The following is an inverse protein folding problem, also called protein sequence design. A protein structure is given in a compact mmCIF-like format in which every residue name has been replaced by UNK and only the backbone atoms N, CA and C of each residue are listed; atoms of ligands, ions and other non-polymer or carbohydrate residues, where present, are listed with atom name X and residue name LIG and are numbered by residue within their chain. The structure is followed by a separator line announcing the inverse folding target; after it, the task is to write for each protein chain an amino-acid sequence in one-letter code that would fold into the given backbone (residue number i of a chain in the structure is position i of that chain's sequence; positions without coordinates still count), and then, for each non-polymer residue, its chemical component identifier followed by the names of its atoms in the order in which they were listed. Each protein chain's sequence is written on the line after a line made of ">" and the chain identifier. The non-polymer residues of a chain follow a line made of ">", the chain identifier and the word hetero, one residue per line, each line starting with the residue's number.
data_IF_859231934501
#
_entry.id   IF_859231934501
#
_cell.length_a   1.000
_cell.length_b   1.000
_cell.length_c   1.000
_cell.angle_alpha   90.00
_cell.angle_beta   90.00
_cell.angle_gamma   90.00
#
_symmetry.space_group_name_H-M   'P 1'
#
loop_
_entity.id
_entity.type
_entity.pdbx_description
1 polymer ?
#
# COMPACT_ATOMS: atom_id res chain seq x y z
N UNK A 1 -9.88 18.05 0.54
CA UNK A 1 -9.30 17.05 0.28
C UNK A 1 -7.83 16.57 0.88
N UNK A 2 -7.34 17.40 1.71
CA UNK A 2 -6.31 17.70 2.48
C UNK A 2 -6.44 17.11 3.95
N UNK A 3 -7.38 17.12 4.68
CA UNK A 3 -7.24 16.80 5.87
C UNK A 3 -7.84 14.94 6.08
N UNK A 4 -8.80 14.45 5.26
CA UNK A 4 -8.77 13.35 5.41
C UNK A 4 -7.70 12.09 5.70
N UNK A 5 -7.10 12.70 4.69
CA UNK A 5 -5.62 11.57 4.52
C UNK A 5 -4.85 11.19 5.95
N UNK A 6 -5.02 12.70 6.67
CA UNK A 6 -4.46 12.77 8.02
C UNK A 6 -4.84 11.74 9.10
N UNK A 7 -6.07 11.55 9.08
CA UNK A 7 -7.04 10.96 10.19
C UNK A 7 -6.96 9.48 10.10
N UNK A 8 -7.46 8.80 8.48
CA UNK A 8 -6.70 7.75 8.33
C UNK A 8 -5.46 7.13 8.89
N UNK A 9 -4.41 7.50 8.84
CA UNK A 9 -3.31 7.12 8.84
C UNK A 9 -2.84 6.88 10.84
N UNK A 10 -3.61 8.16 11.56
CA UNK A 10 -3.32 8.52 12.61
C UNK A 10 -4.60 6.35 13.48
N UNK A 11 -5.52 6.53 12.65
CA UNK A 11 -6.35 5.49 13.40
C UNK A 11 -5.91 3.92 12.56
N UNK A 12 -4.88 3.73 11.46
CA UNK A 12 -4.24 2.53 11.11
C UNK A 12 -3.30 2.19 12.18
N UNK A 13 -2.49 3.14 12.58
CA UNK A 13 -1.76 3.21 13.76
C UNK A 13 -1.88 2.28 15.48
N UNK A 14 -3.04 2.97 15.44
CA UNK A 14 -3.71 2.61 16.70
C UNK A 14 -4.66 1.25 16.84
N UNK A 15 -5.04 0.88 15.32
CA UNK A 15 -5.33 -0.80 14.88
C UNK A 15 -4.73 -1.98 15.23
N UNK A 16 -3.27 -1.29 14.61
CA UNK A 16 -2.53 -2.26 14.54
C UNK A 16 -2.32 -2.69 16.06
N UNK A 17 -1.47 -1.44 17.14
CA UNK A 17 -1.37 -1.61 17.72
C UNK A 17 -2.10 -2.42 19.08
N UNK A 18 -3.75 -2.25 18.86
CA UNK A 18 -5.38 -2.97 19.67
C UNK A 18 -5.16 -4.14 19.23
N UNK A 19 -4.99 -4.71 17.77
CA UNK A 19 -4.80 -5.67 17.46
C UNK A 19 -3.43 -6.93 18.22
N UNK A 20 -2.54 -6.34 18.67
CA UNK A 20 -1.48 -6.71 19.67
C UNK A 20 -1.96 -7.28 20.86
N UNK A 21 -3.28 -6.47 21.52
CA UNK A 21 -3.08 -7.14 22.76
C UNK A 21 -4.67 -7.39 22.81
N UNK A 22 -5.21 -8.80 22.12
CA UNK A 22 -6.36 -9.19 22.02
C UNK A 22 -6.31 -10.43 22.98
N UNK A 23 -7.11 -10.00 24.43
CA UNK A 23 -6.63 -10.98 25.40
C UNK A 23 -6.83 -11.00 26.74
N UNK A 24 -7.27 -9.18 27.09
CA UNK A 24 -7.79 -9.34 28.18
C UNK A 24 -8.83 -7.84 28.60
N UNK A 25 -10.03 -7.85 28.80
CA UNK A 25 -11.04 -6.54 29.28
C UNK A 25 -11.13 -6.78 30.21
N UNK A 26 -10.01 -5.83 30.79
CA UNK A 26 -9.92 -5.38 32.33
C UNK A 26 -10.36 -3.76 32.48
N UNK A 27 -11.31 -3.04 32.25
CA UNK A 27 -11.09 -1.50 32.51
C UNK A 27 -10.31 -1.26 33.80
N UNK A 28 -9.45 -0.64 33.24
CA UNK A 28 -8.27 0.29 34.04
C UNK A 28 -9.15 1.74 34.06
N UNK A 29 -10.00 1.94 35.25
CA UNK A 29 -10.48 3.05 35.35
C UNK A 29 -8.57 4.06 36.07
N UNK A 30 -8.27 5.04 35.20
CA UNK A 30 -7.14 5.82 35.88
C UNK A 30 -8.28 6.87 36.71
N UNK A 31 -8.36 7.11 37.88
CA UNK A 31 -8.24 8.25 38.53
C UNK A 31 -6.57 9.20 38.71
N UNK A 32 -7.45 10.34 38.21
CA UNK A 32 -6.33 11.69 38.01
C UNK A 32 -6.46 11.93 39.51
N UNK A 33 -5.16 12.01 40.27
CA UNK A 33 -4.98 12.65 41.41
C UNK A 33 -4.26 13.91 40.84
N UNK A 34 -5.20 15.26 41.32
CA UNK A 34 -4.66 16.67 40.77
C UNK A 34 -4.03 17.09 42.45
N UNK A 35 -1.97 17.14 42.31
CA UNK A 35 -1.59 17.85 43.20
C UNK A 35 -0.70 19.21 42.46
N UNK A 36 -1.63 20.06 42.97
CA UNK A 36 -1.25 22.02 42.35
C UNK A 36 0.06 22.33 43.17
N UNK A 37 1.03 22.66 42.60
CA UNK A 37 1.56 23.49 43.05
C UNK A 37 2.65 24.06 42.22
N UNK A 38 2.72 25.48 41.50
CA UNK A 38 3.08 27.25 42.17
C UNK A 38 3.95 27.33 41.83
N UNK A 39 4.62 28.41 40.78
CA UNK A 39 5.24 29.47 40.54
C UNK A 39 7.08 29.13 40.72
N UNK A 40 7.08 29.80 39.42
CA UNK A 40 8.03 31.21 39.11
C UNK A 40 8.19 31.26 37.96
N UNK A 41 8.34 32.26 36.93
CA UNK A 41 8.50 33.34 35.92
C UNK A 41 10.08 34.19 36.30
N UNK A 42 11.24 34.05 35.65
CA UNK A 42 11.11 35.45 35.26
C UNK A 42 11.84 35.34 33.60
N UNK A 43 10.75 36.59 33.21
CA UNK A 43 11.65 37.98 32.54
C UNK A 43 12.58 37.61 31.47
N UNK A 44 12.29 37.90 30.17
CA UNK A 44 12.41 39.14 28.76
C UNK A 44 13.92 39.61 29.32
N UNK A 45 14.37 39.64 27.85
CA UNK A 45 15.31 40.41 27.11
C UNK A 45 15.11 40.26 25.49
N UNK A 46 14.59 41.50 25.36
CA UNK A 46 14.25 42.68 24.18
C UNK A 46 16.19 42.52 23.61
N UNK A 47 16.09 42.41 22.37
CA UNK A 47 16.62 43.71 21.35
C UNK A 47 16.40 43.47 19.95
N UNK A 48 16.21 44.74 19.59
CA UNK A 48 15.45 45.40 18.42
C UNK A 48 16.92 45.94 17.29
N UNK A 49 16.71 46.12 15.97
CA UNK A 49 16.99 47.13 14.99
C UNK A 49 18.02 45.99 14.24
N UNK A 50 18.37 46.55 12.89
CA UNK A 50 17.24 47.28 12.10
C UNK A 50 17.71 46.75 10.66
N UNK A 51 16.77 46.72 9.78
CA UNK A 51 16.83 47.64 8.53
C UNK A 51 18.48 47.87 7.59
N UNK A 52 18.12 47.97 6.53
CA UNK A 52 17.85 48.55 5.04
C UNK A 52 17.49 47.34 3.97
N UNK A 53 17.09 47.59 2.93
CA UNK A 53 16.68 48.23 1.58
C UNK A 53 17.96 49.07 0.85
N UNK A 54 17.92 48.45 -0.25
CA UNK A 54 17.51 49.19 -1.63
C UNK A 54 17.11 47.98 -3.08
N UNK A 55 16.29 48.01 -3.69
CA UNK A 55 16.19 48.84 -4.90
C UNK A 55 16.76 48.94 -6.30
N UNK A 56 16.69 47.64 -7.08
CA UNK A 56 16.61 48.72 -8.28
C UNK A 56 16.46 47.60 -9.45
N UNK A 57 15.27 47.61 -10.29
CA UNK A 57 15.14 48.21 -11.02
C UNK A 57 15.52 47.74 -12.67
N UNK A 58 14.59 47.35 -13.66
CA UNK A 58 14.47 47.73 -15.03
C UNK A 58 15.34 47.18 -16.10
N UNK A 59 15.34 46.70 -17.45
CA UNK A 59 13.89 47.23 -18.05
C UNK A 59 13.94 46.26 -19.40
N UNK A 60 12.76 46.42 -20.19
CA UNK A 60 12.21 45.74 -21.39
C UNK A 60 12.99 46.17 -22.95
N UNK A 61 12.72 45.24 -23.56
CA UNK A 61 12.71 45.70 -24.73
C UNK A 61 12.02 44.00 -25.51
N UNK A 62 10.83 44.77 -26.48
CA UNK A 62 9.53 44.15 -27.02
C UNK A 62 10.47 44.15 -28.56
N UNK A 63 10.14 43.52 -29.93
CA UNK A 63 10.12 44.15 -30.60
C UNK A 63 9.29 42.67 -31.53
N UNK A 64 8.26 42.77 -31.99
CA UNK A 64 7.40 42.88 -33.40
C UNK A 64 7.90 42.46 -34.81
N UNK A 65 6.77 41.78 -35.09
CA UNK A 65 6.04 41.93 -36.85
C UNK A 65 7.48 41.13 -38.16
N UNK A 66 6.78 40.42 -38.72
CA UNK A 66 5.44 40.69 -39.71
C UNK A 66 4.90 39.43 -40.22
N UNK A 67 3.95 39.33 -41.11
CA UNK A 67 3.54 38.55 -41.66
C UNK A 67 4.03 38.18 -43.65
N UNK A 68 3.45 37.05 -43.93
CA UNK A 68 3.16 37.15 -44.83
C UNK A 68 2.29 36.48 -45.09
N UNK A 69 0.69 36.04 -46.11
CA UNK A 69 -0.13 35.43 -46.37
C UNK A 69 0.26 34.88 -48.10
N UNK A 70 -0.10 33.39 -48.55
CA UNK A 70 -0.66 33.52 -49.70
C UNK A 70 -1.35 31.95 -49.74
N UNK A 71 -2.54 32.39 -50.85
CA UNK A 71 -4.19 31.75 -50.49
C UNK A 71 -3.88 30.75 -51.74
N UNK A 72 -4.34 29.72 -51.84
CA UNK A 72 -5.34 28.72 -53.01
C UNK A 72 -6.04 27.48 -52.87
N UNK A 73 -7.22 27.52 -52.02
CA UNK A 73 -8.36 27.43 -52.93
C UNK A 73 -8.22 25.19 -53.34
N UNK A 74 -8.92 24.89 -53.02
CA UNK A 74 -10.50 23.95 -53.09
C UNK A 74 -9.61 22.22 -53.66
N UNK A 75 -9.95 21.34 -52.86
CA UNK A 75 -11.59 20.68 -53.72
C UNK A 75 -12.18 19.70 -52.36
N UNK A 76 -13.38 19.46 -52.40
CA UNK A 76 -14.12 18.84 -51.63
C UNK A 76 -14.23 17.23 -52.16
N UNK A 77 -14.13 16.66 -50.87
CA UNK A 77 -14.57 14.60 -50.83
C UNK A 77 -15.33 14.71 -49.59
N UNK A 78 -16.50 14.60 -49.39
CA UNK A 78 -17.18 14.32 -48.37
C UNK A 78 -16.85 12.93 -48.53
N UNK A 79 -16.44 11.86 -47.44
CA UNK A 79 -16.15 10.75 -47.17
C UNK A 79 -16.85 10.87 -45.61
N UNK A 80 -17.58 10.72 -44.91
CA UNK A 80 -18.65 10.18 -43.62
C UNK A 80 -17.52 8.94 -43.50
N UNK A 81 -16.70 9.54 -42.61
CA UNK A 81 -16.40 8.30 -41.69
C UNK A 81 -17.30 8.53 -40.47
N UNK A 82 -17.91 7.86 -39.73
CA UNK A 82 -18.17 7.48 -38.57
C UNK A 82 -17.22 7.54 -37.51
N UNK A 83 -16.47 8.22 -36.53
CA UNK A 83 -15.70 8.49 -35.61
C UNK A 83 -16.34 7.37 -34.34
N UNK A 84 -16.00 6.22 -34.49
CA UNK A 84 -16.61 5.81 -33.07
C UNK A 84 -15.00 6.41 -32.62
N UNK A 85 -15.71 6.66 -31.31
CA UNK A 85 -14.87 7.34 -30.24
C UNK A 85 -14.39 6.41 -29.72
N UNK A 86 -13.30 5.52 -30.23
CA UNK A 86 -12.33 4.80 -29.65
C UNK A 86 -11.20 5.49 -28.68
N UNK A 87 -11.71 5.79 -27.39
CA UNK A 87 -10.97 6.69 -26.32
C UNK A 87 -9.58 5.44 -26.69
N UNK A 88 -8.48 5.88 -27.05
CA UNK A 88 -7.33 5.52 -27.21
C UNK A 88 -6.60 4.95 -25.50
N UNK A 89 -6.27 3.41 -25.30
CA UNK A 89 -6.50 3.27 -24.15
C UNK A 89 -5.04 3.16 -23.90
N UNK A 90 -4.57 4.04 -22.86
CA UNK A 90 -3.58 4.72 -22.22
C UNK A 90 -2.33 3.20 -22.07
N UNK A 91 -1.77 2.87 -22.97
CA UNK A 91 -0.79 2.10 -22.36
C UNK A 91 -0.08 2.94 -21.15
N UNK A 92 0.29 1.85 -19.74
CA UNK A 92 1.01 2.12 -18.95
C UNK A 92 1.52 0.67 -18.35
N UNK A 93 2.93 1.29 -17.33
CA UNK A 93 3.41 0.41 -16.20
C UNK A 93 2.46 0.15 -15.09
N UNK A 94 2.82 -1.08 -14.17
CA UNK A 94 2.09 -1.01 -12.97
C UNK A 94 1.99 0.18 -12.39
N UNK A 95 3.66 0.43 -12.28
CA UNK A 95 3.61 1.51 -11.24
C UNK A 95 3.45 3.27 -11.35
N UNK A 96 3.21 3.32 -12.94
CA UNK A 96 2.11 4.15 -13.07
C UNK A 96 1.01 4.67 -12.83
N UNK A 97 0.28 3.26 -12.49
CA UNK A 97 -1.25 3.09 -11.96
C UNK A 97 -1.07 3.20 -10.55
N UNK A 98 -0.13 2.59 -9.96
CA UNK A 98 0.00 3.04 -8.14
C UNK A 98 0.26 3.99 -7.66
N UNK A 99 1.67 5.08 -8.84
CA UNK A 99 1.54 5.94 -8.47
C UNK A 99 2.69 6.21 -6.98
N UNK A 100 3.11 7.07 -6.37
CA UNK A 100 3.76 7.61 -5.29
C UNK A 100 2.75 8.09 -4.13
N UNK A 101 1.60 7.35 -4.04
CA UNK A 101 0.70 7.94 -3.03
C UNK A 101 -0.31 6.70 -2.46
N UNK A 102 -0.66 6.79 -1.58
CA UNK A 102 -1.86 6.02 -0.62
C UNK A 102 -3.30 5.94 -1.71
N UNK A 103 -2.92 6.25 -2.81
CA UNK A 103 -4.30 6.35 -3.89
C UNK A 103 -3.92 6.20 -5.26
N UNK A 104 -3.98 6.31 -6.25
CA UNK A 104 -3.91 6.02 -7.93
C UNK A 104 -3.89 7.42 -8.19
N UNK A 105 -3.05 7.56 -8.98
CA UNK A 105 -3.43 9.13 -9.84
C UNK A 105 -4.43 8.48 -10.67
N UNK A 106 -4.33 7.61 -11.56
CA UNK A 106 -5.20 7.33 -12.70
C UNK A 106 -6.72 6.36 -11.86
N UNK A 107 -7.05 6.87 -10.83
CA UNK A 107 -8.50 6.36 -10.49
C UNK A 107 -9.45 6.58 -11.54
N UNK A 108 -10.32 6.14 -11.94
CA UNK A 108 -11.27 5.95 -12.98
C UNK A 108 -10.74 5.93 -14.39
N UNK A 109 -10.25 5.94 -14.38
CA UNK A 109 -9.50 5.79 -15.99
C UNK A 109 -8.98 4.55 -16.36
N UNK A 110 -9.31 4.11 -18.10
CA UNK A 110 -9.60 2.53 -18.54
C UNK A 110 -7.75 2.67 -19.24
N UNK A 111 -6.96 2.22 -18.36
CA UNK A 111 -5.91 1.98 -19.02
C UNK A 111 -5.33 0.44 -19.71
N UNK A 112 -4.49 0.09 -20.40
CA UNK A 112 -3.72 -1.02 -20.46
C UNK A 112 -2.54 -1.74 -20.32
N UNK A 113 -2.42 -2.30 -19.60
CA UNK A 113 -0.91 -3.52 -19.01
C UNK A 113 -0.67 -4.43 -20.32
N UNK A 114 1.01 -4.57 -20.67
CA UNK A 114 1.01 -4.94 -21.59
C UNK A 114 1.59 -6.70 -21.24
N UNK A 115 2.75 -5.90 -20.75
CA UNK A 115 3.84 -7.48 -19.86
C UNK A 115 3.67 -7.32 -18.14
N UNK A 116 2.77 -8.30 -18.00
CA UNK A 116 2.43 -8.69 -16.55
C UNK A 116 2.37 -10.37 -16.58
N UNK A 117 2.63 -10.97 -15.31
CA UNK A 117 2.12 -11.90 -15.18
C UNK A 117 1.84 -11.84 -13.71
N UNK A 118 0.82 -13.42 -13.78
CA UNK A 118 0.68 -14.11 -13.00
C UNK A 118 0.82 -14.36 -11.57
N UNK A 119 0.97 -13.28 -10.26
CA UNK A 119 1.92 -14.27 -9.27
C UNK A 119 0.19 -14.63 -7.91
N UNK A 120 -0.90 -14.32 -8.01
CA UNK A 120 -1.58 -15.31 -7.18
C UNK A 120 -3.09 -15.27 -7.79
N UNK A 121 -4.01 -16.25 -7.49
CA UNK A 121 -5.03 -16.35 -7.93
C UNK A 121 -5.74 -16.59 -6.69
N UNK A 122 -7.12 -16.16 -6.70
CA UNK A 122 -8.40 -15.99 -5.75
C UNK A 122 -9.56 -16.60 -6.61
N UNK A 123 -10.95 -16.10 -5.71
CA UNK A 123 -12.08 -16.82 -6.18
C UNK A 123 -12.34 -15.58 -6.73
N UNK A 124 -12.26 -14.10 -6.83
CA UNK A 124 -13.21 -13.07 -7.24
C UNK A 124 -12.34 -12.58 -8.07
N UNK A 125 -10.62 -13.08 -8.20
CA UNK A 125 -9.50 -12.26 -8.98
C UNK A 125 -8.32 -13.11 -8.92
N UNK A 126 -7.11 -12.51 -9.37
CA UNK A 126 -5.88 -12.52 -9.14
C UNK A 126 -5.09 -11.38 -9.18
N UNK A 127 -3.92 -11.73 -8.54
CA UNK A 127 -2.51 -10.91 -8.76
C UNK A 127 -1.87 -10.64 -9.66
N UNK A 128 -1.54 -9.63 -10.67
CA UNK A 128 -0.51 -9.57 -11.33
C UNK A 128 0.28 -8.29 -11.46
N UNK A 129 1.97 -9.00 -11.65
CA UNK A 129 3.16 -8.20 -11.79
C UNK A 129 3.89 -7.82 -12.69
N UNK A 130 4.15 -6.76 -12.72
CA UNK A 130 4.72 -6.14 -14.33
C UNK A 130 6.29 -7.69 -14.07
N UNK A 131 6.44 -7.88 -15.50
CA UNK A 131 7.73 -8.63 -15.69
C UNK A 131 9.05 -8.31 -15.01
N UNK A 132 9.35 -6.75 -15.67
CA UNK A 132 10.27 -6.07 -15.67
C UNK A 132 9.66 -4.57 -14.46
N UNK A 133 10.42 -4.62 -13.79
CA UNK A 133 9.77 -3.57 -12.52
C UNK A 133 10.23 -2.38 -13.60
N UNK A 134 9.69 -1.14 -12.97
CA UNK A 134 9.91 0.09 -13.46
C UNK A 134 11.50 0.99 -13.16
N UNK A 135 11.64 0.48 -12.18
CA UNK A 135 13.17 0.27 -11.00
C UNK A 135 12.75 1.60 -10.26
N UNK A 136 11.12 1.96 -10.12
CA UNK A 136 11.11 2.62 -8.93
C UNK A 136 10.59 2.38 -7.74
N UNK A 137 11.45 1.94 -6.51
CA UNK A 137 11.16 1.60 -5.02
C UNK A 137 10.48 2.22 -4.43
N UNK A 138 9.57 3.48 -5.24
CA UNK A 138 8.33 4.16 -4.53
C UNK A 138 7.22 3.61 -4.67
N UNK A 139 6.89 3.14 -6.10
CA UNK A 139 5.51 2.54 -6.62
C UNK A 139 5.92 1.08 -6.60
N UNK A 140 4.71 0.66 -6.27
CA UNK A 140 4.55 -0.66 -6.41
C UNK A 140 4.27 -1.36 -8.09
N UNK A 141 4.95 -2.42 -7.90
CA UNK A 141 4.90 -3.37 -9.77
C UNK A 141 3.91 -4.40 -9.60
N UNK A 142 3.20 -4.25 -8.55
CA UNK A 142 1.78 -5.45 -8.25
C UNK A 142 0.52 -4.11 -8.25
N UNK A 143 -0.64 -5.49 -8.62
CA UNK A 143 -2.02 -4.93 -9.04
C UNK A 143 -3.27 -6.08 -8.46
N UNK A 144 -4.02 -5.63 -8.11
CA UNK A 144 -5.21 -7.16 -8.27
C UNK A 144 -5.89 -6.54 -9.49
N UNK A 145 -6.69 -7.67 -10.04
CA UNK A 145 -7.74 -7.77 -11.25
C UNK A 145 -8.63 -8.28 -10.65
N UNK A 146 -9.53 -7.63 -10.56
CA UNK A 146 -11.22 -8.23 -10.46
C UNK A 146 -11.54 -8.76 -11.96
N UNK A 147 -11.54 -10.13 -11.71
CA UNK A 147 -11.76 -10.89 -13.31
C UNK A 147 -12.21 -11.99 -12.40
N UNK A 148 -13.60 -12.90 -13.21
CA UNK A 148 -14.05 -14.49 -13.51
C UNK A 148 -13.37 -15.17 -14.39
N UNK A 149 -12.12 -14.17 -15.42
CA UNK A 149 -11.66 -15.23 -16.12
C UNK A 149 -10.38 -15.77 -15.92
N UNK A 150 -10.49 -16.84 -16.07
CA UNK A 150 -9.59 -17.96 -14.90
C UNK A 150 -8.00 -17.98 -16.04
N UNK A 151 -7.20 -17.48 -15.21
CA UNK A 151 -5.46 -17.32 -15.27
C UNK A 151 -5.02 -18.46 -14.38
N UNK A 152 -3.84 -18.63 -14.00
CA UNK A 152 -2.93 -19.34 -13.45
C UNK A 152 -1.77 -18.84 -12.75
N UNK A 153 -1.14 -18.96 -11.99
CA UNK A 153 -0.17 -18.54 -11.24
C UNK A 153 1.17 -18.70 -12.82
N UNK A 154 2.21 -17.63 -12.72
CA UNK A 154 2.70 -17.94 -14.41
C UNK A 154 2.35 -17.60 -15.89
N UNK A 155 1.01 -17.54 -16.09
CA UNK A 155 0.57 -17.05 -16.71
C UNK A 155 0.69 -15.28 -17.04
N UNK A 156 1.79 -15.56 -18.39
CA UNK A 156 2.10 -13.95 -18.77
C UNK A 156 0.39 -13.28 -19.12
N UNK A 157 0.25 -12.67 -18.82
CA UNK A 157 -1.12 -11.85 -19.24
C UNK A 157 -1.06 -10.22 -19.55
N UNK A 158 -2.05 -9.53 -21.03
CA UNK A 158 -2.26 -8.50 -21.30
C UNK A 158 -3.78 -8.21 -20.37
N UNK A 159 -3.34 -7.04 -19.99
CA UNK A 159 -4.98 -6.37 -19.18
C UNK A 159 -5.41 -5.20 -19.47
N UNK A 160 -6.56 -4.82 -19.94
CA UNK A 160 -7.23 -3.49 -20.27
C UNK A 160 -8.26 -3.66 -19.36
N UNK A 161 -8.33 -2.76 -18.55
CA UNK A 161 -9.33 -2.65 -17.32
C UNK A 161 -9.73 -0.87 -16.66
N UNK A 162 -10.65 -0.41 -16.02
CA UNK A 162 -10.68 0.90 -15.13
C UNK A 162 -9.77 0.51 -13.71
N UNK A 163 -9.05 1.91 -13.77
CA UNK A 163 -8.98 1.92 -12.45
C UNK A 163 -9.85 2.26 -11.14
N UNK A 164 -9.23 1.57 -10.12
CA UNK A 164 -10.26 1.71 -8.68
C UNK A 164 -9.77 1.86 -7.65
N UNK A 165 -10.05 2.73 -7.02
CA UNK A 165 -9.69 2.18 -5.30
C UNK A 165 -10.75 2.02 -4.65
N UNK A 166 -10.46 0.22 -3.82
CA UNK A 166 -11.73 0.04 -3.54
C UNK A 166 -11.38 -0.97 -1.94
N UNK A 167 -12.17 -1.81 -1.89
CA UNK A 167 -12.13 -2.62 -0.63
C UNK A 167 -12.09 -3.97 -1.50
N UNK A 168 -11.27 -4.85 -0.61
CA UNK A 168 -11.08 -6.49 -0.39
C UNK A 168 -12.21 -6.64 -0.07
N UNK A 169 -12.91 -6.21 1.13
CA UNK A 169 -13.80 -6.85 1.68
C UNK A 169 -15.20 -6.34 0.69
N UNK A 170 -15.09 -5.60 -0.22
CA UNK A 170 -16.43 -5.25 -1.33
C UNK A 170 -16.36 -6.15 -2.26
N UNK A 171 -15.39 -6.29 -3.03
CA UNK A 171 -14.96 -7.68 -3.87
C UNK A 171 -15.11 -8.99 -3.46
N UNK A 172 -14.85 -9.44 -1.93
CA UNK A 172 -15.36 -10.51 -1.43
C UNK A 172 -16.98 -10.83 -0.87
N UNK A 173 -17.39 -9.86 -1.20
CA UNK A 173 -18.90 -9.58 -0.27
C UNK A 173 -20.09 -10.52 -1.52
N UNK A 174 -20.72 -11.50 -0.86
CA UNK A 174 -21.48 -12.23 -1.78
C UNK A 174 -22.62 -11.36 -2.26
N UNK A 175 -23.21 -12.01 -3.24
CA UNK A 175 -24.05 -11.14 -4.18
C UNK A 175 -25.44 -11.13 -3.22
N UNK A 176 -26.05 -9.68 -3.19
CA UNK A 176 -27.56 -9.53 -2.57
C UNK A 176 -26.96 -9.04 -0.91
N UNK A 177 -26.12 -8.34 -0.56
CA UNK A 177 -25.05 -8.03 0.61
C UNK A 177 -24.53 -6.54 0.28
N UNK A 178 -25.39 -5.53 0.68
CA UNK A 178 -24.55 -4.16 1.04
C UNK A 178 -23.32 -4.18 1.68
N UNK A 179 -22.30 -3.47 0.61
CA UNK A 179 -21.00 -3.13 1.51
C UNK A 179 -21.07 -1.51 2.13
N UNK A 180 -20.40 -1.91 3.35
CA UNK A 180 -20.33 -0.45 4.30
C UNK A 180 -18.80 -0.29 3.74
N UNK A 181 -18.91 1.09 3.05
CA UNK A 181 -17.23 1.73 3.26
C UNK A 181 -17.18 1.85 4.79
N UNK A 182 -15.46 1.11 5.43
CA UNK A 182 -15.34 1.42 6.41
C UNK A 182 -14.92 2.92 6.88
N UNK A 183 -14.84 2.92 8.09
CA UNK A 183 -14.78 4.70 8.16
C UNK A 183 -13.09 4.77 8.79
N UNK A 184 -12.23 5.73 8.07
CA UNK A 184 -10.56 5.70 8.08
C UNK A 184 -10.25 4.76 7.91
N UNK A 185 -10.42 3.58 6.97
CA UNK A 185 -9.69 2.72 5.80
C UNK A 185 -8.93 3.18 5.14
N UNK A 186 -7.98 2.42 4.55
CA UNK A 186 -7.14 2.53 3.27
C UNK A 186 -7.84 1.86 2.26
N UNK A 187 -7.29 1.75 0.96
CA UNK A 187 -8.27 1.55 -0.30
C UNK A 187 -6.97 0.60 -0.89
N UNK A 188 -7.40 -0.25 -1.63
CA UNK A 188 -6.59 -1.00 -2.73
C UNK A 188 -6.66 -0.74 -3.88
N UNK A 189 -5.77 -0.22 -4.82
CA UNK A 189 -5.79 -0.23 -5.74
C UNK A 189 -5.74 -1.30 -7.15
N UNK A 190 -6.92 -1.05 -7.86
CA UNK A 190 -7.41 -2.39 -8.38
C UNK A 190 -7.93 -2.18 -9.59
N UNK A 191 -7.67 -3.55 -10.60
CA UNK A 191 -8.96 -3.04 -11.98
C UNK A 191 -9.60 -3.63 -11.64
N UNK A 192 -10.73 -3.01 -12.56
CA UNK A 192 -11.92 -3.45 -12.21
C UNK A 192 -12.34 -3.58 -13.96
N UNK A 193 -13.46 -4.46 -14.39
CA UNK A 193 -14.36 -4.17 -15.71
C UNK A 193 -13.17 -4.71 -16.71
N UNK A 194 -12.01 -5.71 -16.27
CA UNK A 194 -11.09 -6.08 -16.80
C UNK A 194 -11.37 -7.03 -18.03
N UNK A 195 -10.30 -6.91 -19.14
CA UNK A 195 -10.51 -8.03 -19.80
C UNK A 195 -8.78 -8.28 -20.28
N UNK A 196 -8.87 -9.52 -20.00
CA UNK A 196 -7.65 -10.52 -20.30
C UNK A 196 -7.25 -10.92 -21.11
N UNK A 197 -6.04 -10.72 -21.74
CA UNK A 197 -5.68 -11.79 -22.82
C UNK A 197 -4.48 -12.61 -22.61
N UNK A 198 -4.60 -14.10 -22.58
CA UNK A 198 -3.14 -15.01 -22.67
C UNK A 198 -2.09 -14.53 -23.49
N UNK A 199 -0.79 -14.26 -23.29
CA UNK A 199 0.67 -14.05 -24.01
C UNK A 199 1.50 -15.18 -23.40
N UNK A 200 1.11 -16.44 -22.97
CA UNK A 200 2.34 -17.24 -22.88
C UNK A 200 2.64 -17.52 -21.32
N UNK A 201 3.44 -17.60 -20.83
CA UNK A 201 4.16 -17.81 -19.28
C UNK A 201 5.15 -16.67 -19.19
N UNK A 202 5.48 -16.98 -18.07
CA UNK A 202 6.41 -16.26 -18.20
C UNK A 202 6.79 -16.73 -16.28
N UNK A 203 8.20 -16.89 -15.94
CA UNK A 203 8.86 -16.64 -14.54
C UNK A 203 8.56 -15.77 -13.67
N UNK A 204 8.20 -16.13 -12.38
CA UNK A 204 7.87 -15.39 -11.43
C UNK A 204 8.81 -13.79 -11.34
N UNK A 205 8.68 -12.87 -11.35
CA UNK A 205 9.54 -11.62 -10.09
C UNK A 205 10.24 -12.38 -8.87
N UNK A 206 11.46 -11.71 -8.96
CA UNK A 206 11.68 -12.41 -7.56
C UNK A 206 11.47 -11.91 -6.33
N UNK A 207 10.70 -12.34 -5.32
CA UNK A 207 10.20 -11.89 -4.30
C UNK A 207 10.80 -10.78 -3.26
N UNK A 208 10.06 -9.28 -3.23
CA UNK A 208 11.24 -8.60 -2.32
C UNK A 208 11.18 -9.21 -0.86
N UNK A 209 12.45 -9.07 -0.19
CA UNK A 209 11.95 -9.44 1.25
C UNK A 209 11.53 -8.17 2.24
N UNK A 210 10.31 -8.48 2.76
CA UNK A 210 9.93 -6.78 3.30
C UNK A 210 9.77 -6.78 4.56
N UNK A 211 10.61 -7.73 5.07
CA UNK A 211 11.63 -7.37 6.42
C UNK A 211 12.97 -6.15 5.97
N UNK A 212 13.82 -6.67 5.02
CA UNK A 212 14.83 -5.75 5.07
C UNK A 212 14.60 -4.52 5.03
N UNK A 213 13.34 -3.99 4.44
CA UNK A 213 13.66 -2.78 4.00
C UNK A 213 12.29 -2.10 5.25
N UNK A 214 11.86 -2.79 5.88
CA UNK A 214 11.10 -2.14 6.67
C UNK A 214 10.99 -0.79 7.84
N UNK A 215 10.53 0.13 7.00
CA UNK A 215 10.90 1.51 8.28
C UNK A 215 10.61 1.08 9.90
N UNK A 216 10.99 1.68 10.82
CA UNK A 216 10.90 1.41 12.32
C UNK A 216 9.66 2.07 12.75
N UNK A 217 9.22 3.19 11.95
CA UNK A 217 8.17 3.76 12.36
C UNK A 217 7.22 4.16 11.01
N UNK A 218 6.19 4.63 11.84
CA UNK A 218 4.67 5.11 11.29
C UNK A 218 4.53 6.73 11.70
N UNK A 219 5.15 7.62 10.59
CA UNK A 219 4.75 8.82 10.90
C UNK A 219 3.24 9.48 11.28
N UNK A 220 3.03 10.35 12.45
CA UNK A 220 1.72 10.73 12.83
C UNK A 220 1.03 11.34 11.82
N UNK A 221 1.99 12.47 10.96
CA UNK A 221 1.30 13.81 10.25
C UNK A 221 2.25 13.93 9.20
N UNK A 222 2.60 12.84 8.25
CA UNK A 222 3.67 12.63 7.38
C UNK A 222 3.44 14.31 6.44
N UNK A 223 4.35 14.67 6.04
CA UNK A 223 3.99 16.13 5.17
C UNK A 223 3.80 15.29 3.65
N UNK A 224 4.49 14.23 3.40
CA UNK A 224 4.48 13.16 1.91
C UNK A 224 4.63 12.26 2.12
N UNK A 225 4.52 10.99 0.86
CA UNK A 225 4.63 10.03 0.59
C UNK A 225 6.23 9.83 0.46
N UNK A 226 6.66 9.12 1.60
CA UNK A 226 8.19 8.80 2.20
C UNK A 226 8.44 7.00 2.61
N UNK A 227 8.46 6.03 1.17
CA UNK A 227 7.89 4.52 1.72
C UNK A 227 9.36 4.42 2.91
N UNK A 228 10.66 4.70 2.24
CA UNK A 228 11.87 4.70 2.99
C UNK A 228 11.86 5.33 4.73
N UNK A 229 11.35 5.87 5.08
CA UNK A 229 10.80 6.15 6.29
C UNK A 229 9.25 6.44 7.04
N UNK A 230 9.06 5.77 6.39
CA UNK A 230 7.01 5.73 7.03
C UNK A 230 7.04 4.26 6.29
N UNK A 231 6.50 3.34 7.40
CA UNK A 231 6.39 2.10 7.51
C UNK A 231 4.68 1.67 6.88
N UNK A 232 3.83 2.66 6.86
CA UNK A 232 2.53 2.79 6.09
C UNK A 232 2.83 2.88 4.96
N UNK A 233 3.96 3.92 4.10
CA UNK A 233 4.21 4.08 2.73
C UNK A 233 4.78 3.14 2.03
N UNK A 234 5.85 2.74 3.02
CA UNK A 234 6.51 1.35 2.59
C UNK A 234 5.65 0.22 2.17
N UNK A 235 4.80 -0.22 3.18
CA UNK A 235 3.56 -1.38 2.61
C UNK A 235 2.84 -0.84 1.51
N UNK A 236 2.02 0.53 1.26
CA UNK A 236 1.91 0.73 0.32
C UNK A 236 2.87 0.27 -1.18
N UNK A 237 3.67 0.80 -1.16
CA UNK A 237 4.71 0.68 -2.24
C UNK A 237 5.15 -0.74 -2.85
N UNK A 238 4.46 -1.49 -2.25
CA UNK A 238 4.58 -3.08 -2.24
C UNK A 238 3.04 -3.94 -2.16
N UNK A 239 1.98 -2.54 -2.15
CA UNK A 239 0.70 -2.91 -2.62
C UNK A 239 0.87 -4.33 -3.61
N UNK A 240 -0.04 -5.42 -3.46
CA UNK A 240 -0.29 -6.36 -4.43
C UNK A 240 1.32 -7.37 -5.46
N UNK A 241 2.45 -6.79 -4.83
CA UNK A 241 3.69 -7.32 -5.12
C UNK A 241 3.61 -8.37 -4.53
N UNK A 242 4.87 -9.61 -4.69
CA UNK A 242 5.12 -10.70 -4.95
C UNK A 242 6.25 -10.44 -3.52
N UNK A 243 6.06 -10.49 -2.25
CA UNK A 243 7.28 -10.43 -1.22
C UNK A 243 7.35 -11.73 -0.16
N UNK A 244 8.60 -11.90 0.20
CA UNK A 244 9.16 -12.79 1.50
C UNK A 244 9.31 -12.64 2.44
N UNK A 245 9.00 -13.31 3.63
CA UNK A 245 8.96 -13.31 5.00
C UNK A 245 10.43 -14.21 4.81
N UNK A 246 11.80 -14.03 5.55
CA UNK A 246 12.75 -14.79 6.19
C UNK A 246 12.22 -15.77 7.06
N UNK A 247 12.10 -17.05 6.89
CA UNK A 247 11.89 -17.87 7.84
C UNK A 247 11.26 -17.39 9.01
N UNK A 248 9.71 -17.06 8.93
CA UNK A 248 9.28 -16.18 10.18
C UNK A 248 8.97 -17.02 11.59
N UNK A 249 9.17 -16.43 12.46
CA UNK A 249 8.77 -16.65 13.79
C UNK A 249 7.49 -16.61 14.24
N UNK A 250 6.81 -17.37 14.43
CA UNK A 250 4.87 -16.54 15.34
C UNK A 250 5.00 -16.11 16.52
N UNK A 251 4.54 -15.20 16.57
CA UNK A 251 4.79 -14.06 18.06
C UNK A 251 3.77 -14.51 19.02
N UNK A 252 2.55 -14.87 18.54
CA UNK A 252 1.06 -15.37 19.38
C UNK A 252 -0.04 -16.13 18.17
N UNK A 253 -1.29 -16.60 19.11
CA UNK A 253 -2.13 -17.44 18.15
C UNK A 253 -2.55 -16.74 17.27
N UNK A 254 -3.51 -17.55 16.29
CA UNK A 254 -4.08 -16.70 14.82
C UNK A 254 -5.34 -16.32 15.60
N UNK A 255 -5.55 -15.30 15.39
CA UNK A 255 -6.96 -14.25 15.48
C UNK A 255 -7.34 -13.79 14.56
N UNK A 256 -8.82 -14.72 14.19
CA UNK A 256 -9.66 -13.87 13.04
C UNK A 256 -9.29 -14.07 11.57
N UNK A 257 -8.56 -15.27 11.17
CA UNK A 257 -7.53 -15.80 9.99
C UNK A 257 -6.03 -15.02 9.78
N UNK A 258 -5.61 -13.97 10.79
CA UNK A 258 -4.32 -13.56 10.75
C UNK A 258 -3.62 -14.28 11.62
N UNK A 259 -1.84 -14.29 11.44
CA UNK A 259 -0.85 -14.75 12.31
C UNK A 259 0.21 -13.57 12.35
N UNK A 260 0.56 -13.37 13.72
CA UNK A 260 1.62 -12.49 13.52
C UNK A 260 3.39 -12.69 13.63
N UNK A 261 4.22 -12.51 12.87
CA UNK A 261 5.03 -13.20 12.58
C UNK A 261 6.53 -12.07 12.46
N UNK A 262 7.29 -12.40 12.72
CA UNK A 262 9.04 -12.18 13.07
C UNK A 262 9.80 -12.28 11.89
N UNK A 263 10.61 -12.11 11.01
CA UNK A 263 11.19 -12.67 9.96
C UNK A 263 12.59 -12.76 10.57
N UNK A 264 13.64 -14.03 10.23
CA UNK A 264 14.72 -14.08 11.12
C UNK A 264 16.03 -12.48 10.76
N UNK A 265 15.76 -11.82 10.15
CA UNK A 265 16.03 -10.36 9.80
C UNK A 265 16.16 -9.59 11.23
N UNK A 266 15.22 -9.62 11.97
CA UNK A 266 14.96 -8.97 13.18
C UNK A 266 15.19 -9.71 14.08
N UNK A 267 16.73 -9.38 14.88
CA UNK A 267 17.69 -10.32 15.10
C UNK A 267 17.16 -8.98 16.38
N UNK A 268 17.87 -9.55 17.87
CA UNK A 268 17.45 -8.53 19.07
C UNK A 268 16.20 -7.86 19.74
N UNK A 269 15.16 -8.29 18.94
CA UNK A 269 13.77 -7.48 19.15
C UNK A 269 13.68 -8.32 20.69
N UNK A 270 13.34 -7.53 21.47
CA UNK A 270 12.82 -7.65 23.37
C UNK A 270 11.78 -9.07 22.79
N UNK A 271 11.42 -9.85 23.06
CA UNK A 271 10.44 -10.95 22.75
C UNK A 271 10.69 -11.44 24.75
N UNK A 272 9.56 -11.98 24.98
CA UNK A 272 9.03 -12.17 26.26
C UNK A 272 9.26 -14.13 26.01
N UNK A 273 9.25 -14.73 27.45
CA UNK A 273 9.70 -16.29 27.74
C UNK A 273 8.55 -16.84 26.96
N UNK A 274 7.29 -16.40 26.21
CA UNK A 274 6.62 -17.52 25.97
C UNK A 274 6.77 -17.03 23.82
N UNK A 275 7.94 -16.13 23.74
CA UNK A 275 8.19 -15.74 22.02
C UNK A 275 6.87 -14.76 21.64
N UNK A 276 6.36 -13.95 22.55
CA UNK A 276 5.64 -12.85 22.41
C UNK A 276 6.41 -11.53 21.68
N UNK A 277 6.14 -10.46 21.15
CA UNK A 277 6.96 -9.55 20.74
C UNK A 277 6.75 -8.43 22.21
N UNK A 278 7.76 -7.78 23.16
CA UNK A 278 7.74 -7.44 24.67
C UNK A 278 6.95 -5.68 23.79
N UNK A 279 5.88 -5.54 24.05
CA UNK A 279 5.56 -3.84 23.59
C UNK A 279 6.74 -2.49 24.75
N UNK A 280 7.31 -1.34 23.78
CA UNK A 280 8.13 -0.63 24.04
C UNK A 280 7.20 0.59 24.44
N UNK A 281 7.45 1.33 25.04
CA UNK A 281 6.74 2.89 25.27
C UNK A 281 7.17 3.74 23.82
N UNK A 282 6.13 3.79 23.06
CA UNK A 282 6.79 4.85 21.86
C UNK A 282 7.12 3.66 20.73
N UNK A 283 7.38 2.60 20.96
CA UNK A 283 7.87 1.54 19.77
C UNK A 283 6.65 1.49 19.03
N UNK A 284 6.49 1.54 17.96
CA UNK A 284 5.07 0.70 16.67
C UNK A 284 4.89 -0.31 16.46
N UNK A 285 6.34 -0.99 16.58
CA UNK A 285 6.31 -2.55 16.09
C UNK A 285 6.15 -3.15 14.54
N UNK A 286 6.90 -2.19 14.15
CA UNK A 286 6.46 -2.09 12.39
C UNK A 286 7.52 -3.55 11.74
N UNK A 287 8.14 -4.15 12.79
CA UNK A 287 9.00 -5.87 12.46
C UNK A 287 7.64 -6.61 12.65
N UNK A 288 6.83 -6.42 13.16
CA UNK A 288 5.54 -7.30 12.90
C UNK A 288 5.00 -7.98 11.68
N UNK A 289 4.97 -8.57 10.77
CA UNK A 289 4.47 -9.13 9.95
C UNK A 289 2.89 -9.45 9.40
N UNK A 290 1.63 -8.93 9.66
CA UNK A 290 0.73 -9.58 9.58
C UNK A 290 0.61 -10.70 8.22
N UNK A 291 0.08 -12.18 8.54
CA UNK A 291 0.05 -13.03 7.74
C UNK A 291 -1.53 -13.57 7.56
N UNK A 292 -2.29 -13.58 6.55
CA UNK A 292 -3.47 -14.09 6.26
C UNK A 292 -3.15 -15.78 6.30
N UNK A 293 -3.74 -16.50 7.21
CA UNK A 293 -3.60 -17.71 6.83
C UNK A 293 -5.12 -18.71 6.65
N UNK A 294 -5.94 -17.48 7.23
CA UNK A 294 -7.24 -18.63 7.16
C UNK A 294 -7.76 -19.27 8.65
N UNK A 295 -8.78 -18.87 9.30
CA UNK A 295 -9.77 -19.10 10.35
C UNK A 295 -9.58 -20.44 10.72
N UNK A 296 -9.14 -21.78 9.93
CA UNK A 296 -8.92 -23.23 10.13
C UNK A 296 -6.78 -23.02 10.64
N UNK A 297 -6.33 -22.37 10.25
CA UNK A 297 -5.05 -22.40 10.58
C UNK A 297 -4.63 -22.26 12.11
N UNK A 298 -3.94 -23.11 12.51
CA UNK A 298 -3.45 -23.67 14.18
C UNK A 298 -1.72 -23.19 13.99
N UNK A 299 -1.52 -22.05 14.75
CA UNK A 299 -0.25 -21.67 15.31
C UNK A 299 -0.45 -21.33 17.07
N UNK A 300 0.92 -20.99 17.43
CA UNK A 300 1.26 -20.54 18.60
C UNK A 300 2.28 -20.09 18.76
N UNK A 301 2.30 -18.76 20.02
CA UNK A 301 3.82 -18.64 19.93
C UNK A 301 4.93 -19.39 20.09
N UNK A 302 5.91 -19.00 19.82
CA UNK A 302 7.16 -19.76 19.06
C UNK A 302 7.12 -20.68 18.02
N UNK A 303 6.48 -21.16 17.66
CA UNK A 303 5.83 -21.83 16.56
C UNK A 303 7.27 -20.85 15.45
N UNK A 304 7.02 -22.40 14.54
CA UNK A 304 8.24 -21.65 13.04
C UNK A 304 8.22 -22.35 11.91
N UNK A 305 8.66 -21.09 10.65
CA UNK A 305 8.51 -21.80 9.93
C UNK A 305 10.19 -22.13 9.22
N UNK A 306 10.39 -23.46 8.47
CA UNK A 306 11.44 -24.23 8.34
C UNK A 306 11.98 -23.52 6.97
N UNK A 307 10.96 -22.73 6.33
CA UNK A 307 11.41 -22.21 5.34
C UNK A 307 10.58 -20.76 4.93
N UNK A 308 11.24 -19.95 3.80
CA UNK A 308 10.73 -18.82 3.68
C UNK A 308 9.68 -18.58 3.57
N UNK A 309 8.71 -17.48 3.81
CA UNK A 309 7.00 -17.50 3.76
C UNK A 309 6.97 -16.03 2.48
N UNK A 310 6.54 -16.65 1.22
CA UNK A 310 6.30 -16.24 0.02
C UNK A 310 4.22 -15.87 -0.18
N UNK A 311 4.21 -14.49 -0.21
CA UNK A 311 3.09 -14.20 -0.43
C UNK A 311 2.96 -12.86 -1.32
N UNK A 312 1.49 -12.13 -1.79
CA UNK A 312 1.25 -10.78 -2.07
C UNK A 312 0.77 -9.97 -0.88
N UNK A 313 1.17 -8.87 -0.80
CA UNK A 313 0.82 -7.36 0.23
C UNK A 313 -0.58 -7.24 -0.55
N UNK A 314 -1.63 -7.51 0.56
CA UNK A 314 -2.91 -6.47 0.70
C UNK A 314 -3.64 -5.76 1.61
N UNK A 315 -4.14 -5.19 1.35
CA UNK A 315 -4.73 -4.03 2.84
C UNK A 315 -6.45 -5.00 2.77
N UNK A 316 -6.61 -5.25 3.76
CA UNK A 316 -7.68 -5.97 4.23
C UNK A 316 -7.98 -5.91 5.67
N UNK A 317 -9.05 -5.43 6.20
CA UNK A 317 -9.62 -5.13 7.37
C UNK A 317 -9.20 -4.18 8.42
N UNK A 318 -8.55 -3.55 7.51
CA UNK A 318 -7.69 -2.27 7.98
C UNK A 318 -6.48 -2.08 8.33
N UNK A 319 -5.84 -3.31 7.97
CA UNK A 319 -4.38 -4.04 7.94
C UNK A 319 -3.84 -4.27 6.39
N UNK A 320 -2.46 -3.90 6.15
CA UNK A 320 -1.34 -4.55 5.38
C UNK A 320 -1.35 -5.41 5.95
N UNK A 321 -1.45 -6.44 4.81
CA UNK A 321 -1.35 -8.04 5.07
C UNK A 321 -0.03 -8.63 4.05
N UNK A 322 0.80 -10.16 4.18
CA UNK A 322 0.91 -10.88 3.16
C UNK A 322 -0.34 -11.77 3.27
N UNK A 323 -0.30 -12.60 1.85
CA UNK A 323 -1.37 -13.39 1.52
C UNK A 323 -0.18 -14.44 1.30
N UNK A 324 -0.12 -15.41 1.77
CA UNK A 324 0.55 -16.79 0.93
C UNK A 324 0.50 -17.01 -0.58
N UNK A 325 1.10 -17.59 -1.16
CA UNK A 325 1.03 -18.57 -2.33
C UNK A 325 1.26 -19.81 -2.00
N UNK A 326 1.96 -19.66 -1.22
CA UNK A 326 2.29 -21.64 -1.02
C UNK A 326 1.37 -22.13 0.47
N UNK A 327 1.27 -23.45 0.41
CA UNK A 327 0.98 -24.21 1.59
C UNK A 327 1.40 -24.39 3.05
N UNK A 328 1.23 -23.49 3.64
CA UNK A 328 1.63 -23.09 5.05
C UNK A 328 1.90 -24.38 6.19
N UNK A 329 2.96 -24.48 6.87
CA UNK A 329 3.49 -25.85 7.67
C UNK A 329 4.32 -25.01 8.96
N UNK A 330 3.75 -24.82 10.14
CA UNK A 330 4.37 -24.39 11.01
C UNK A 330 4.98 -25.88 11.69
N UNK A 331 6.29 -25.34 12.31
CA UNK A 331 7.02 -26.48 13.08
C UNK A 331 6.77 -25.70 15.11
N UNK A 332 6.44 -26.91 15.99
CA UNK A 332 6.15 -26.26 16.92
C UNK A 332 7.90 -26.01 18.23
N UNK A 333 7.30 -24.55 18.34
CA UNK A 333 8.49 -24.06 18.76
C UNK A 333 8.50 -24.22 20.46
N UNK A 334 7.89 -25.52 21.04
CA UNK A 334 8.25 -25.93 22.43
C UNK A 334 7.75 -25.25 23.31
N UNK A 335 6.43 -24.16 23.50
CA UNK A 335 5.30 -23.47 24.89
C UNK A 335 4.58 -24.76 25.12
#
# INVERSE_FOLDING_TARGET
>A
MKEHGKKIRLLAVATLLASQLGGFSSALTVVADETTASTSEPALVTNTSSEESSTNSSTSATTTTTEATTRASSDKEETSSSSSDATEEKTVKIGEIQGESQRSPLEGQKVAIKNAVVTKTDRYGFYAQDIESDGNSRTSDGIYVVSKYKVKVGDKVKITGTVKEGYMEEVTLGAGKTFKEPTNSLTVTMLVDAWITKDGTAPLPEAVNITAGMPAEVKPNPTAYAPETDALDYWESLEGMLTVVKKPHVLGPQYKGDIYVLGEDFTGLPLNNIGGLNLRPHAQNTATIPIYVGNQFVAKAKDYFTEDLTGVVTYRNSFYKVEPTQQLTVQDGGL
#
